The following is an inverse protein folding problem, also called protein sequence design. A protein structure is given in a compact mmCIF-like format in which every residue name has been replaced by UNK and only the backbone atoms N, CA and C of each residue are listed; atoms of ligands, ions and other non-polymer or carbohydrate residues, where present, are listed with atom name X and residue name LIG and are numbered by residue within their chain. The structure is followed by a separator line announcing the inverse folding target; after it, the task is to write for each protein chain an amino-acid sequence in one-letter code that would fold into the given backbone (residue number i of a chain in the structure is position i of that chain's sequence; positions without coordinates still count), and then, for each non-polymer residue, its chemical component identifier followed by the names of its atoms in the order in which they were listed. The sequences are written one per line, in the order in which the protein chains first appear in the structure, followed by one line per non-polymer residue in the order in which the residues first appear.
data_IF_674253938053
#
_entry.id   IF_674253938053
#
_cell.length_a   1.000
_cell.length_b   1.000
_cell.length_c   1.000
_cell.angle_alpha   90.00
_cell.angle_beta   90.00
_cell.angle_gamma   90.00
#
_symmetry.space_group_name_H-M   'P 1'
#
loop_
_entity.id
_entity.type
_entity.pdbx_description
1 polymer ?
#
# COMPACT_ATOMS: atom_id res chain seq x y z
N UNK A 1 -12.00 -71.70 32.27
CA UNK A 1 -11.36 -70.31 33.05
C UNK A 1 -11.21 -69.21 32.09
N UNK A 2 -11.55 -68.31 31.92
CA UNK A 2 -10.97 -67.11 31.73
C UNK A 2 -9.88 -66.66 30.48
N UNK A 3 -9.90 -66.04 29.96
CA UNK A 3 -9.45 -64.94 29.56
C UNK A 3 -8.05 -64.17 29.22
N UNK A 4 -7.78 -63.54 28.43
CA UNK A 4 -8.13 -62.98 27.36
C UNK A 4 -7.04 -62.42 26.31
N UNK A 5 -7.25 -61.61 25.27
CA UNK A 5 -6.75 -61.87 23.60
C UNK A 5 -6.57 -60.28 23.72
N UNK A 6 -5.73 -59.86 24.17
CA UNK A 6 -5.30 -58.20 23.79
C UNK A 6 -4.62 -58.07 22.24
N UNK A 7 -5.54 -57.68 21.21
CA UNK A 7 -5.09 -57.20 20.14
C UNK A 7 -4.57 -55.94 19.99
N UNK A 8 -3.60 -55.55 19.77
CA UNK A 8 -2.82 -54.36 19.54
C UNK A 8 -3.66 -53.62 18.00
N UNK A 9 -4.59 -53.09 17.77
CA UNK A 9 -4.33 -52.29 16.37
C UNK A 9 -3.63 -51.40 16.95
N UNK A 10 -2.65 -51.48 16.08
CA UNK A 10 -1.95 -50.03 15.39
C UNK A 10 -2.64 -49.26 14.69
N UNK A 11 -3.33 -48.58 15.78
CA UNK A 11 -4.18 -46.93 15.09
C UNK A 11 -3.15 -46.04 14.18
N UNK A 12 -3.87 -45.80 13.26
CA UNK A 12 -3.03 -45.02 12.26
C UNK A 12 -2.86 -43.76 12.65
N UNK A 13 -2.34 -43.14 12.13
CA UNK A 13 -1.60 -41.80 11.63
C UNK A 13 -2.73 -40.86 12.00
N UNK A 14 -2.18 -39.88 13.35
CA UNK A 14 -3.35 -38.56 12.98
C UNK A 14 -2.31 -37.32 13.14
N UNK A 15 -1.21 -37.04 12.35
CA UNK A 15 -0.93 -35.38 12.61
C UNK A 15 -2.03 -34.82 12.31
N UNK A 16 -2.55 -34.38 13.45
CA UNK A 16 -3.13 -33.43 13.89
C UNK A 16 -2.53 -32.23 13.51
N UNK A 17 -2.83 -31.58 11.65
CA UNK A 17 -2.71 -30.82 10.87
C UNK A 17 -3.72 -29.63 11.86
N UNK A 18 -3.56 -29.19 13.27
CA UNK A 18 -3.70 -28.09 13.57
C UNK A 18 -4.15 -26.53 12.50
N UNK A 19 -5.34 -26.87 11.25
CA UNK A 19 -5.64 -26.30 10.60
C UNK A 19 -6.30 -24.78 11.30
N UNK A 20 -5.23 -23.63 11.32
CA UNK A 20 -5.49 -22.52 12.08
C UNK A 20 -6.26 -22.18 11.17
N UNK A 21 -7.58 -22.00 11.52
CA UNK A 21 -8.43 -21.34 11.00
C UNK A 21 -8.37 -19.62 11.38
N UNK A 22 -8.18 -18.78 10.51
CA UNK A 22 -7.79 -17.67 10.60
C UNK A 22 -9.04 -17.07 11.69
N UNK A 23 -8.97 -16.48 13.05
CA UNK A 23 -9.79 -15.90 14.07
C UNK A 23 -10.98 -15.04 13.38
N UNK A 24 -11.76 -15.10 13.08
CA UNK A 24 -12.39 -14.26 12.59
C UNK A 24 -12.55 -12.64 12.62
N UNK A 25 -11.99 -11.73 13.57
CA UNK A 25 -10.98 -10.90 14.30
C UNK A 25 -9.95 -10.21 13.58
N UNK A 26 -8.94 -11.63 12.65
CA UNK A 26 -7.52 -11.49 12.09
C UNK A 26 -7.90 -11.33 10.79
N UNK A 27 -9.13 -11.97 10.40
CA UNK A 27 -10.04 -11.71 8.86
C UNK A 27 -10.45 -10.36 9.12
N UNK A 28 -11.25 -9.74 10.00
CA UNK A 28 -11.94 -8.47 9.93
C UNK A 28 -10.95 -7.18 9.77
N UNK A 29 -9.65 -7.63 10.81
CA UNK A 29 -8.43 -6.71 10.56
C UNK A 29 -7.34 -6.67 9.71
N UNK A 30 -7.28 -7.86 8.62
CA UNK A 30 -6.99 -7.81 7.53
C UNK A 30 -7.99 -6.83 6.16
N UNK A 31 -9.65 -7.10 6.42
CA UNK A 31 -9.83 -6.54 5.28
C UNK A 31 -10.20 -4.96 5.49
N UNK A 32 -10.08 -4.58 7.46
CA UNK A 32 -10.27 -3.14 7.64
C UNK A 32 -8.61 -2.44 6.71
N UNK A 33 -7.30 -3.26 6.93
CA UNK A 33 -6.05 -2.51 6.74
C UNK A 33 -6.15 -2.93 5.17
N UNK A 34 -6.76 -3.57 4.68
CA UNK A 34 -6.92 -3.53 3.05
C UNK A 34 -7.85 -1.88 2.80
N UNK A 35 -8.60 -2.11 3.15
CA UNK A 35 -9.81 -0.91 2.68
C UNK A 35 -8.81 0.28 2.72
N UNK A 36 -8.31 0.32 4.11
CA UNK A 36 -7.53 1.69 4.66
C UNK A 36 -6.27 1.44 3.48
N UNK A 37 -5.48 1.21 3.29
CA UNK A 37 -4.43 1.16 2.23
C UNK A 37 -5.50 1.49 1.02
N UNK A 38 -6.47 0.68 0.76
CA UNK A 38 -7.19 1.31 -1.02
C UNK A 38 -7.24 2.78 -0.87
N UNK A 39 -8.10 3.32 0.56
CA UNK A 39 -8.35 4.94 0.18
C UNK A 39 -6.97 5.29 0.33
N UNK A 40 -5.79 5.03 0.94
CA UNK A 40 -4.61 6.22 0.88
C UNK A 40 -3.91 6.30 -0.69
N UNK A 41 -3.91 4.80 -1.17
CA UNK A 41 -3.68 5.07 -2.64
C UNK A 41 -4.67 5.50 -3.68
N UNK A 42 -6.17 6.04 -3.60
CA UNK A 42 -6.93 6.55 -4.48
C UNK A 42 -6.43 8.27 -4.09
N UNK A 43 -6.50 8.65 -2.73
CA UNK A 43 -6.07 9.55 -1.92
C UNK A 43 -4.67 10.59 -2.68
N UNK A 44 -3.55 9.58 -2.70
CA UNK A 44 -2.28 9.93 -3.23
C UNK A 44 -2.34 9.77 -4.59
N UNK A 45 -3.02 9.09 -5.26
CA UNK A 45 -3.40 9.20 -7.07
C UNK A 45 -4.38 10.58 -7.43
N UNK A 46 -4.72 10.97 -6.53
CA UNK A 46 -5.54 12.23 -6.56
C UNK A 46 -4.66 13.69 -6.25
N UNK A 47 -4.06 13.59 -5.11
CA UNK A 47 -2.85 14.49 -5.14
C UNK A 47 -1.78 14.24 -6.24
N UNK A 48 -1.24 13.61 -6.56
CA UNK A 48 -0.13 13.76 -7.81
C UNK A 48 -1.05 14.24 -9.20
N UNK A 49 -2.07 13.75 -9.44
CA UNK A 49 -3.16 13.89 -10.68
C UNK A 49 -2.92 15.55 -10.05
N UNK A 50 -3.10 16.57 -9.18
CA UNK A 50 -3.29 17.93 -8.85
C UNK A 50 -2.18 18.60 -9.08
N UNK A 51 -1.05 17.52 -8.19
CA UNK A 51 0.29 18.45 -8.51
C UNK A 51 0.79 18.33 -9.79
N UNK A 52 0.71 17.53 -10.87
CA UNK A 52 1.08 17.63 -12.51
C UNK A 52 -0.10 18.12 -13.11
N UNK A 53 -1.22 18.36 -12.76
CA UNK A 53 -1.63 19.97 -13.51
C UNK A 53 -1.14 21.11 -12.58
N UNK A 54 -0.66 21.54 -11.52
CA UNK A 54 0.12 22.58 -11.08
C UNK A 54 1.47 22.57 -11.71
N UNK A 55 1.68 21.86 -12.04
CA UNK A 55 3.17 21.69 -13.28
C UNK A 55 2.86 21.87 -14.68
N UNK A 56 1.84 21.97 -15.24
CA UNK A 56 1.72 22.36 -16.39
C UNK A 56 0.92 23.36 -16.74
N UNK A 57 0.79 24.07 -15.46
CA UNK A 57 0.20 25.38 -15.14
C UNK A 57 1.70 26.36 -15.47
N UNK A 58 2.51 25.94 -14.78
CA UNK A 58 4.43 26.34 -14.72
C UNK A 58 4.61 26.09 -15.94
N UNK A 59 4.63 25.34 -16.77
CA UNK A 59 4.97 25.05 -17.79
C UNK A 59 4.16 26.10 -18.79
N UNK A 60 3.17 26.59 -18.93
CA UNK A 60 2.53 27.12 -19.73
C UNK A 60 2.96 28.88 -18.91
N UNK A 61 3.15 29.52 -18.01
CA UNK A 61 3.26 30.66 -17.35
C UNK A 61 4.99 30.76 -17.95
N UNK A 62 5.99 29.50 -17.82
CA UNK A 62 7.13 29.86 -18.01
C UNK A 62 7.48 29.53 -19.98
N UNK A 63 6.23 29.89 -21.16
CA UNK A 63 6.51 29.64 -21.99
C UNK A 63 6.10 31.45 -22.22
N UNK A 64 5.87 32.28 -21.49
CA UNK A 64 6.03 33.51 -21.35
C UNK A 64 6.62 34.36 -22.09
N UNK A 65 6.70 34.98 -23.31
CA UNK A 65 7.72 35.32 -23.29
C UNK A 65 8.57 36.64 -22.74
N UNK A 66 7.52 37.50 -21.84
CA UNK A 66 7.71 38.09 -21.26
C UNK A 66 8.43 38.63 -19.81
N UNK A 67 9.05 37.03 -19.50
CA UNK A 67 9.40 37.07 -18.38
C UNK A 67 10.97 37.43 -18.38
N UNK A 68 10.92 37.94 -17.01
CA UNK A 68 12.98 38.27 -16.95
C UNK A 68 13.14 36.70 -16.39
N UNK A 69 14.77 36.68 -17.02
CA UNK A 69 15.51 35.36 -16.14
C UNK A 69 15.09 35.37 -14.98
N UNK A 70 15.19 36.28 -13.94
CA UNK A 70 14.81 36.35 -12.23
C UNK A 70 13.10 35.55 -11.89
N UNK A 71 12.29 35.84 -12.99
CA UNK A 71 11.38 35.23 -12.96
C UNK A 71 10.86 33.76 -13.37
N UNK A 72 11.76 33.62 -14.60
CA UNK A 72 12.07 32.62 -15.19
C UNK A 72 12.98 31.33 -13.73
N UNK A 73 13.83 32.23 -13.31
CA UNK A 73 14.88 30.68 -12.42
C UNK A 73 13.71 30.54 -11.37
N UNK A 74 12.57 31.46 -10.73
CA UNK A 74 11.66 31.00 -9.61
C UNK A 74 11.20 30.07 -10.29
N UNK A 75 10.39 30.24 -11.62
CA UNK A 75 9.45 29.33 -11.63
C UNK A 75 10.48 27.58 -11.94
N UNK A 76 11.62 28.22 -12.55
CA UNK A 76 12.49 25.96 -12.47
C UNK A 76 12.59 25.66 -11.07
N UNK A 77 12.51 26.93 -10.49
CA UNK A 77 13.17 26.40 -8.22
C UNK A 77 11.30 25.64 -8.12
N UNK A 78 10.23 26.25 -8.38
CA UNK A 78 8.98 25.86 -7.90
C UNK A 78 8.90 24.83 -8.60
N UNK A 79 9.11 24.41 -10.10
CA UNK A 79 8.54 22.97 -10.94
C UNK A 79 9.61 22.21 -10.46
N UNK A 80 10.83 22.46 -10.49
CA UNK A 80 12.09 21.21 -9.60
C UNK A 80 11.39 20.72 -8.16
N UNK A 81 10.67 21.61 -7.24
CA UNK A 81 10.30 21.42 -6.09
C UNK A 81 9.27 20.52 -6.02
N UNK A 82 8.16 20.71 -7.36
CA UNK A 82 6.90 19.92 -7.44
C UNK A 82 7.34 18.11 -7.92
N UNK A 83 8.46 18.72 -8.76
CA UNK A 83 8.96 16.86 -9.32
C UNK A 83 9.52 16.32 -8.38
N UNK A 84 10.40 16.42 -7.72
CA UNK A 84 10.62 15.97 -6.43
C UNK A 84 9.71 14.84 -5.75
N UNK A 85 8.62 16.19 -5.08
CA UNK A 85 7.07 16.22 -4.73
C UNK A 85 6.83 14.80 -5.10
N UNK A 86 6.28 15.17 -6.64
CA UNK A 86 5.48 13.99 -7.17
C UNK A 86 6.21 12.72 -6.71
N UNK A 87 7.96 12.64 -7.31
CA UNK A 87 8.50 11.76 -7.62
C UNK A 87 8.38 10.86 -5.87
N UNK A 88 8.54 11.19 -5.11
CA UNK A 88 8.37 10.64 -3.53
C UNK A 88 6.45 9.90 -3.53
N UNK A 89 5.99 11.11 -3.79
CA UNK A 89 4.26 10.26 -3.97
C UNK A 89 4.47 9.50 -4.68
N UNK A 90 5.06 8.87 -5.81
CA UNK A 90 4.43 7.89 -6.88
C UNK A 90 5.44 6.83 -6.55
N UNK A 91 6.66 7.17 -5.94
CA UNK A 91 7.31 5.91 -4.85
C UNK A 91 6.44 5.16 -3.64
N UNK A 92 5.60 6.22 -2.46
CA UNK A 92 4.69 5.73 -1.91
C UNK A 92 3.51 5.29 -2.25
N UNK A 93 2.70 5.75 -3.56
CA UNK A 93 1.93 5.25 -3.90
C UNK A 93 2.24 3.34 -4.57
N UNK A 94 3.67 3.53 -5.12
CA UNK A 94 3.93 2.36 -5.50
C UNK A 94 4.18 1.53 -4.68
N UNK A 95 4.47 1.38 -3.46
CA UNK A 95 4.74 0.75 -2.31
C UNK A 95 3.24 0.64 -1.42
N UNK A 96 2.44 1.36 -1.45
CA UNK A 96 1.13 0.77 -1.09
C UNK A 96 0.53 -0.09 -1.86
N UNK A 97 0.60 0.38 -3.47
CA UNK A 97 0.24 -0.61 -4.19
C UNK A 97 0.57 -2.07 -4.34
N UNK A 98 1.70 -2.41 -4.12
CA UNK A 98 2.25 -3.49 -3.85
C UNK A 98 2.14 -4.66 -2.95
N UNK A 99 2.11 -3.50 -1.78
CA UNK A 99 1.33 -4.26 -0.43
C UNK A 99 -0.12 -4.65 -0.78
N UNK A 100 -0.89 -3.95 -1.18
CA UNK A 100 -2.27 -4.21 -1.57
C UNK A 100 -2.28 -5.87 -2.44
N UNK A 101 -1.53 -5.58 -3.18
CA UNK A 101 -1.37 -6.62 -4.67
C UNK A 101 -0.75 -7.89 -4.07
N UNK A 102 0.07 -7.95 -2.93
CA UNK A 102 0.55 -9.18 -2.33
C UNK A 102 -0.45 -9.70 -1.23
N UNK A 103 -1.50 -8.87 -1.34
CA UNK A 103 -2.48 -9.69 -0.21
C UNK A 103 -1.95 -9.05 1.48
N UNK A 104 -0.80 -8.17 1.62
CA UNK A 104 -0.29 -7.78 3.06
C UNK A 104 -0.30 -6.84 3.58
N UNK A 105 -1.65 -5.97 3.96
CA UNK A 105 -2.03 -5.05 4.42
C UNK A 105 -1.55 -5.01 6.48
N UNK A 106 -0.55 -3.94 5.96
CA UNK A 106 -0.08 -3.79 7.16
C UNK A 106 -1.12 -3.07 8.19
N UNK A 107 -1.33 -3.95 9.13
CA UNK A 107 -2.28 -3.70 10.70
C UNK A 107 -1.72 -2.48 11.49
N UNK A 108 -1.85 -1.43 10.84
CA UNK A 108 -1.64 -0.40 12.26
C UNK A 108 -2.08 -0.32 13.21
N UNK A 109 -1.08 -0.66 14.21
CA UNK A 109 -1.50 -0.97 15.36
C UNK A 109 -1.72 0.30 16.16
N UNK A 110 -2.77 0.67 16.42
CA UNK A 110 -2.51 2.17 17.23
C UNK A 110 -3.13 2.26 18.64
N UNK A 111 -1.36 2.42 19.04
CA UNK A 111 -1.18 1.94 20.67
C UNK A 111 -2.18 3.20 21.48
#
# INVERSE_FOLDING_TARGET
MYTERCKHPLGAAGHGRMTMRPSQTETRRHNVAKRSMTKEAKQLTGLIAGLRKSLDGIHKERANPKLSGAEMGLLDERRNNLLLTIAALDDRLSAVQGLIDLGRPHIIRVH
#
